data_IF_286218661038
#
_entry.id   IF_286218661038
#
_cell.length_a   1.000
_cell.length_b   1.000
_cell.length_c   1.000
_cell.angle_alpha   90.00
_cell.angle_beta   90.00
_cell.angle_gamma   90.00
#
_symmetry.space_group_name_H-M   'P 1'
#
loop_
_entity.id
_entity.type
_entity.pdbx_description
1 polymer ?
#
# COMPACT_ATOMS: atom_id res chain seq x y z
N UNK A 1 15.40 5.48 59.41
CA UNK A 1 15.79 5.35 57.94
C UNK A 1 15.59 3.90 57.02
N UNK A 2 14.51 3.86 57.00
CA UNK A 2 13.72 4.01 55.40
C UNK A 2 14.25 3.83 54.31
N UNK A 3 14.71 2.70 53.56
CA UNK A 3 13.37 2.35 52.90
C UNK A 3 13.31 1.00 52.22
N UNK A 4 13.15 -0.23 52.79
CA UNK A 4 12.49 -1.65 52.22
C UNK A 4 11.53 -1.78 51.51
N UNK A 5 11.64 -1.97 49.88
CA UNK A 5 10.31 -1.45 49.13
C UNK A 5 10.26 -3.37 48.93
N UNK A 6 9.36 -4.22 49.72
CA UNK A 6 9.11 -4.80 49.56
C UNK A 6 7.57 -4.98 49.14
N UNK A 7 6.86 -5.54 47.60
CA UNK A 7 5.90 -5.39 47.17
C UNK A 7 5.83 -5.49 45.62
N UNK A 8 6.49 -6.75 45.37
CA UNK A 8 6.40 -7.75 43.66
C UNK A 8 5.11 -8.28 44.49
N UNK A 9 4.20 -7.82 44.03
CA UNK A 9 2.74 -8.51 43.91
C UNK A 9 2.94 -9.87 42.99
N UNK A 10 3.09 -11.07 43.81
CA UNK A 10 2.29 -12.51 43.03
C UNK A 10 1.48 -12.08 41.95
N UNK A 11 1.66 -11.70 41.06
CA UNK A 11 0.74 -11.94 40.34
C UNK A 11 0.26 -13.39 39.80
N UNK A 12 -1.04 -13.80 40.45
CA UNK A 12 -1.97 -15.19 40.45
C UNK A 12 -1.76 -15.95 39.20
N UNK A 13 -1.42 -16.85 38.92
CA UNK A 13 -1.65 -17.69 37.84
C UNK A 13 -2.60 -17.75 37.31
N UNK A 14 -3.02 -17.76 36.47
CA UNK A 14 -4.37 -18.41 35.31
C UNK A 14 -5.31 -17.79 35.46
N UNK A 15 -5.89 -16.51 35.86
CA UNK A 15 -7.29 -16.05 35.48
C UNK A 15 -7.23 -16.57 33.67
N UNK A 16 -8.51 -16.54 33.31
CA UNK A 16 -8.83 -16.82 31.61
C UNK A 16 -8.17 -15.21 31.27
N UNK A 17 -7.62 -14.99 30.46
CA UNK A 17 -7.51 -13.81 29.34
C UNK A 17 -8.49 -13.67 28.69
N UNK A 18 -9.36 -13.16 28.64
CA UNK A 18 -10.46 -12.61 27.82
C UNK A 18 -9.86 -12.94 25.88
N UNK A 19 -10.38 -13.85 25.22
CA UNK A 19 -10.03 -13.88 23.95
C UNK A 19 -10.27 -12.95 23.33
N UNK A 20 -8.94 -12.38 22.40
CA UNK A 20 -8.87 -11.21 21.98
C UNK A 20 -9.60 -11.30 20.63
N UNK A 21 -10.68 -10.74 20.10
CA UNK A 21 -11.32 -10.88 18.81
C UNK A 21 -10.17 -10.37 17.45
N UNK A 22 -10.21 -11.41 16.97
CA UNK A 22 -9.05 -11.38 15.60
C UNK A 22 -10.15 -10.06 14.59
N UNK A 23 -9.04 -9.25 13.97
CA UNK A 23 -9.77 -7.91 13.47
C UNK A 23 -9.23 -8.89 11.75
N UNK A 24 -10.02 -8.89 10.75
CA UNK A 24 -10.36 -8.80 9.96
C UNK A 24 -10.73 -7.53 8.43
N UNK A 25 -9.76 -7.64 7.95
CA UNK A 25 -9.89 -6.14 6.60
C UNK A 25 -9.54 -7.50 5.28
N UNK A 26 -10.89 -7.54 4.71
CA UNK A 26 -11.08 -8.50 3.03
C UNK A 26 -11.36 -8.05 2.62
N UNK A 27 -11.83 -6.49 2.54
CA UNK A 27 -12.52 -5.52 1.22
C UNK A 27 -14.08 -5.95 1.65
N UNK A 28 -14.51 -6.86 2.39
CA UNK A 28 -16.06 -6.72 2.34
C UNK A 28 -16.90 -5.66 3.23
N UNK A 29 -17.83 -5.33 3.27
CA UNK A 29 -18.46 -4.68 4.29
C UNK A 29 -18.70 -2.84 3.66
N UNK A 30 -19.78 -2.25 4.43
CA UNK A 30 -20.44 -0.94 4.25
C UNK A 30 -18.91 0.21 3.78
N UNK A 31 -19.32 0.71 2.59
CA UNK A 31 -18.12 1.70 1.84
C UNK A 31 -17.05 0.90 0.92
N UNK A 32 -16.87 0.03 1.31
CA UNK A 32 -16.26 -1.09 0.46
C UNK A 32 -16.31 -0.93 -0.81
N UNK A 33 -15.69 -0.30 -1.82
CA UNK A 33 -16.29 -0.65 -2.97
C UNK A 33 -14.38 -1.10 -3.77
N UNK A 34 -14.97 -1.91 -4.97
CA UNK A 34 -13.67 -2.39 -6.11
C UNK A 34 -12.83 -1.30 -7.10
N UNK A 35 -11.91 -1.00 -6.66
CA UNK A 35 -11.47 -0.59 -8.06
C UNK A 35 -11.34 -0.57 -9.03
N UNK A 36 -11.33 0.51 -10.40
CA UNK A 36 -11.48 0.02 -11.44
C UNK A 36 -10.53 0.67 -12.42
N UNK A 37 -10.13 0.80 -13.88
CA UNK A 37 -9.35 1.89 -14.16
C UNK A 37 -9.73 3.12 -14.41
N UNK A 38 -11.22 3.06 -14.25
CA UNK A 38 -12.09 4.64 -14.16
C UNK A 38 -11.70 5.13 -13.22
N UNK A 39 -11.14 4.38 -12.13
CA UNK A 39 -10.95 5.48 -10.79
C UNK A 39 -9.45 5.97 -10.65
N UNK A 40 -9.06 5.78 -11.99
CA UNK A 40 -7.56 6.09 -11.72
C UNK A 40 -6.74 7.31 -13.46
N UNK A 41 -6.17 7.67 -13.56
CA UNK A 41 -5.41 8.42 -14.37
C UNK A 41 -4.27 8.51 -14.74
N UNK A 42 -3.29 8.12 -16.18
CA UNK A 42 -1.98 7.98 -16.31
C UNK A 42 -1.36 9.50 -16.09
N UNK A 43 -0.12 9.13 -15.26
CA UNK A 43 0.44 10.08 -14.58
C UNK A 43 1.65 10.54 -16.30
N UNK A 44 2.05 9.27 -16.69
CA UNK A 44 3.79 9.53 -17.56
C UNK A 44 3.65 8.33 -18.53
N UNK A 45 3.01 7.22 -18.26
CA UNK A 45 2.98 5.81 -18.83
C UNK A 45 2.32 5.96 -20.31
N UNK A 46 2.73 4.96 -21.26
CA UNK A 46 2.24 5.29 -22.67
C UNK A 46 0.72 4.65 -22.42
N UNK A 47 0.21 4.44 -23.86
CA UNK A 47 -0.59 3.85 -23.87
C UNK A 47 -0.81 2.59 -24.18
N UNK A 48 -1.29 1.50 -23.33
CA UNK A 48 -1.21 -0.13 -23.13
C UNK A 48 -0.37 -0.30 -21.77
N UNK A 49 0.72 0.44 -21.42
CA UNK A 49 1.57 0.14 -20.29
C UNK A 49 0.74 -0.47 -19.05
N UNK A 50 -0.79 0.22 -18.90
CA UNK A 50 -1.74 -0.44 -18.09
C UNK A 50 -2.87 -0.86 -18.40
N UNK A 51 -2.99 -2.28 -18.15
CA UNK A 51 -4.49 -3.12 -18.66
C UNK A 51 -5.47 -3.39 -17.42
N UNK A 52 -6.80 -3.40 -17.54
CA UNK A 52 -7.29 -3.72 -16.38
C UNK A 52 -8.42 -4.77 -16.69
N UNK A 53 -8.93 -6.16 -16.06
CA UNK A 53 -9.06 -7.07 -17.05
C UNK A 53 -9.75 -8.42 -15.58
N UNK A 54 -10.63 -7.89 -15.37
CA UNK A 54 -11.51 -8.86 -14.23
C UNK A 54 -11.42 -8.68 -12.87
N UNK A 55 -11.01 -7.11 -12.78
CA UNK A 55 -10.76 -6.97 -11.40
C UNK A 55 -8.78 -6.34 -10.83
N UNK A 56 -7.98 -7.09 -12.22
CA UNK A 56 -7.15 -6.88 -11.99
C UNK A 56 -6.28 -5.92 -13.24
N UNK A 57 -5.34 -5.10 -12.13
CA UNK A 57 -4.76 -3.98 -13.28
C UNK A 57 -3.23 -5.00 -13.32
N UNK A 58 -2.98 -4.84 -14.98
CA UNK A 58 -1.29 -5.25 -15.31
C UNK A 58 -0.45 -4.35 -15.74
N UNK A 59 0.42 -4.24 -15.42
CA UNK A 59 1.25 -2.93 -15.94
C UNK A 59 2.72 -3.90 -16.70
N UNK A 60 2.96 -3.27 -17.73
CA UNK A 60 4.21 -3.66 -18.50
C UNK A 60 5.51 -3.46 -17.71
N UNK A 61 5.51 -2.14 -17.25
CA UNK A 61 6.82 -2.03 -16.68
C UNK A 61 7.61 -1.12 -17.74
N UNK A 62 6.99 -0.63 -18.82
CA UNK A 62 7.46 0.15 -19.84
C UNK A 62 6.93 1.05 -20.19
N UNK A 63 6.97 2.66 -20.13
CA UNK A 63 7.96 2.99 -19.31
C UNK A 63 8.02 3.00 -17.86
N UNK A 64 8.74 3.27 -16.97
CA UNK A 64 8.70 2.94 -15.18
C UNK A 64 8.28 4.16 -15.12
N UNK A 65 6.49 4.14 -14.32
CA UNK A 65 5.45 4.95 -14.20
C UNK A 65 4.36 4.56 -13.36
N UNK A 66 3.93 5.79 -13.16
CA UNK A 66 2.55 5.22 -12.29
C UNK A 66 1.03 6.03 -13.16
N UNK A 67 0.00 5.25 -12.54
CA UNK A 67 -1.18 6.22 -12.51
C UNK A 67 -1.72 6.35 -11.33
N UNK A 68 -2.61 7.38 -11.04
CA UNK A 68 -2.86 7.90 -9.53
C UNK A 68 -4.29 7.86 -9.69
N UNK A 69 -5.12 7.98 -7.90
CA UNK A 69 -6.68 8.44 -8.21
C UNK A 69 -6.81 9.54 -8.61
N UNK A 70 -7.82 9.76 -9.27
CA UNK A 70 -9.00 10.83 -10.14
C UNK A 70 -8.70 11.79 -9.10
N UNK A 71 -9.16 11.62 -7.77
CA UNK A 71 -9.69 12.50 -6.60
C UNK A 71 -8.53 11.68 -5.51
N UNK A 72 -7.61 12.81 -4.73
CA UNK A 72 -7.04 12.73 -4.09
C UNK A 72 -8.11 12.33 -2.46
N UNK A 73 -7.61 11.10 -1.90
CA UNK A 73 -8.20 10.31 -0.52
C UNK A 73 -6.89 10.97 0.50
N UNK A 74 -7.66 11.11 1.71
CA UNK A 74 -7.33 11.07 2.89
C UNK A 74 -7.33 10.34 3.78
N UNK A 75 -8.38 9.62 3.88
CA UNK A 75 -8.67 8.82 5.05
C UNK A 75 -8.79 7.27 3.78
N UNK A 76 -8.39 6.34 4.54
CA UNK A 76 -8.63 5.19 3.23
C UNK A 76 -8.05 4.02 4.36
N UNK A 77 -8.98 3.32 3.88
CA UNK A 77 -8.24 1.12 4.61
C UNK A 77 -8.33 1.07 2.79
N UNK A 78 -7.22 0.02 2.34
CA UNK A 78 -7.12 -0.36 1.26
C UNK A 78 -6.91 -1.68 1.14
N UNK A 79 -7.20 -3.03 0.62
CA UNK A 79 -7.10 -4.50 0.53
C UNK A 79 -6.41 -4.33 -1.21
N UNK A 80 -5.26 -4.94 -1.06
CA UNK A 80 -4.43 -4.92 -2.16
C UNK A 80 -3.85 -6.43 -1.99
N UNK A 81 -4.42 -7.00 -3.41
CA UNK A 81 -3.18 -8.32 -3.74
C UNK A 81 -2.36 -8.41 -4.49
N UNK A 82 -1.09 -8.65 -4.77
CA UNK A 82 0.04 -8.30 -5.84
C UNK A 82 0.42 -9.63 -6.49
N UNK A 83 0.89 -9.73 -7.10
CA UNK A 83 2.05 -10.87 -7.53
C UNK A 83 3.07 -9.94 -8.73
N UNK A 84 4.33 -10.80 -8.43
CA UNK A 84 4.77 -10.36 -10.05
C UNK A 84 4.88 -11.59 -11.34
N UNK A 85 4.85 -11.23 -12.54
CA UNK A 85 4.44 -11.81 -13.77
C UNK A 85 5.99 -12.08 -14.75
N UNK A 86 6.77 -11.65 -13.98
CA UNK A 86 8.56 -11.83 -14.33
C UNK A 86 9.65 -11.87 -12.83
N UNK A 87 10.50 -12.74 -13.07
CA UNK A 87 11.43 -12.65 -12.33
C UNK A 87 11.80 -11.71 -12.11
N UNK A 88 12.23 -11.23 -10.72
CA UNK A 88 12.76 -9.91 -10.16
C UNK A 88 11.81 -8.54 -10.74
N UNK A 89 10.87 -8.68 -10.23
CA UNK A 89 9.95 -7.78 -10.47
C UNK A 89 9.65 -6.77 -9.12
N UNK A 90 9.58 -5.00 -10.18
CA UNK A 90 9.50 -4.16 -8.82
C UNK A 90 8.18 -3.57 -9.16
N UNK A 91 7.48 -3.40 -8.18
CA UNK A 91 6.60 -1.99 -8.05
C UNK A 91 6.17 -1.92 -6.74
N UNK A 92 5.19 -0.81 -6.81
CA UNK A 92 5.06 -0.24 -5.30
C UNK A 92 3.40 0.53 -5.52
N UNK A 93 3.08 0.96 -4.25
CA UNK A 93 1.70 1.83 -4.23
C UNK A 93 2.15 2.98 -3.05
N UNK A 94 1.99 4.19 -3.65
CA UNK A 94 2.89 5.12 -2.95
C UNK A 94 1.07 5.78 -2.60
N UNK A 95 1.16 6.33 -1.28
CA UNK A 95 0.11 7.14 -0.36
C UNK A 95 0.81 8.52 0.13
N UNK A 96 -0.60 9.37 0.06
CA UNK A 96 0.31 11.26 0.09
C UNK A 96 0.47 11.27 -0.75
N UNK A 97 1.27 11.10 -1.58
CA UNK A 97 2.04 11.62 -2.88
C UNK A 97 1.89 12.94 -2.92
N UNK A 98 2.79 14.00 -3.15
CA UNK A 98 2.73 15.13 -3.25
C UNK A 98 1.93 15.44 -4.83
N UNK A 99 1.23 16.50 -4.83
CA UNK A 99 0.94 17.02 -6.52
C UNK A 99 2.11 17.31 -6.80
N UNK A 100 3.03 18.01 -6.08
CA UNK A 100 4.28 18.61 -6.99
C UNK A 100 4.83 17.73 -7.41
N UNK A 101 5.57 16.59 -6.60
CA UNK A 101 6.36 15.09 -7.25
C UNK A 101 5.22 14.77 -8.39
N UNK A 102 3.90 14.88 -8.41
CA UNK A 102 2.99 13.81 -9.94
C UNK A 102 3.40 14.91 -10.82
N UNK A 103 3.49 15.80 -10.96
CA UNK A 103 3.48 17.39 -11.89
C UNK A 103 4.76 17.07 -12.50
N UNK A 104 5.89 17.31 -11.66
CA UNK A 104 6.84 17.16 -12.39
C UNK A 104 7.59 15.79 -12.86
N UNK A 105 6.58 14.72 -12.25
CA UNK A 105 6.97 13.40 -13.28
C UNK A 105 6.28 13.40 -14.40
N UNK A 106 4.79 13.91 -14.44
CA UNK A 106 4.03 13.95 -16.11
C UNK A 106 4.58 15.23 -16.78
N UNK A 107 5.31 15.76 -16.26
CA UNK A 107 6.39 16.60 -17.11
C UNK A 107 7.91 16.14 -17.33
N UNK A 108 7.91 14.97 -17.76
CA UNK A 108 9.19 14.12 -17.61
C UNK A 108 10.57 14.87 -16.29
N UNK A 109 10.18 15.37 -15.42
CA UNK A 109 10.98 16.36 -14.97
C UNK A 109 11.37 15.53 -13.16
N UNK A 110 11.06 14.37 -13.02
CA UNK A 110 10.58 14.04 -12.19
C UNK A 110 11.28 12.73 -11.81
N UNK A 111 11.72 11.99 -10.60
CA UNK A 111 11.64 10.50 -10.10
C UNK A 111 10.11 9.94 -10.17
N UNK A 112 10.13 8.80 -9.24
CA UNK A 112 9.09 8.18 -8.93
C UNK A 112 8.16 9.45 -8.13
N UNK A 113 6.91 9.18 -7.55
CA UNK A 113 6.57 10.32 -6.33
C UNK A 113 7.18 9.91 -5.17
N UNK A 114 6.78 11.05 -4.64
CA UNK A 114 7.35 11.42 -2.90
C UNK A 114 6.37 10.56 -2.06
N UNK A 115 6.31 10.79 -1.11
CA UNK A 115 5.11 9.94 -0.21
C UNK A 115 5.39 8.58 0.58
N UNK A 116 4.37 8.12 1.07
CA UNK A 116 4.30 6.87 1.70
C UNK A 116 4.91 5.79 0.69
N UNK A 117 5.67 4.87 0.57
CA UNK A 117 5.70 3.83 -0.49
C UNK A 117 5.49 2.55 0.31
N UNK A 118 4.42 1.60 -0.11
CA UNK A 118 4.38 -0.04 -0.25
C UNK A 118 5.31 -0.33 -0.95
N UNK A 119 6.08 -0.97 -0.58
CA UNK A 119 7.34 -1.92 -1.31
C UNK A 119 6.18 -3.30 -1.93
N UNK A 120 6.68 -3.49 -3.40
CA UNK A 120 6.42 -4.85 -3.88
C UNK A 120 7.46 -5.33 -4.74
N UNK A 121 7.98 -6.33 -3.73
CA UNK A 121 9.26 -6.31 -4.30
C UNK A 121 9.44 -8.40 -4.36
N UNK A 122 10.41 -8.51 -5.72
CA UNK A 122 10.56 -9.66 -5.99
C UNK A 122 12.48 -9.52 -5.36
N UNK A 123 12.49 -10.37 -4.30
CA UNK A 123 13.84 -10.51 -4.04
C UNK A 123 14.86 -11.29 -5.04
N UNK A 124 15.08 -11.36 -5.79
CA UNK A 124 15.47 -12.06 -7.44
C UNK A 124 15.84 -10.64 -7.97
N UNK A 125 15.33 -9.49 -7.69
CA UNK A 125 16.08 -7.82 -7.72
C UNK A 125 17.32 -8.02 -7.21
N UNK A 126 18.41 -8.42 -7.61
CA UNK A 126 19.53 -7.97 -6.62
C UNK A 126 19.78 -6.42 -7.32
N UNK A 127 20.68 -5.71 -6.19
CA UNK A 127 20.89 -3.79 -6.42
C UNK A 127 22.47 -4.64 -7.63
#
# INVERSE_FOLDING_TARGET
MTNGLSGEQAVAPDAPQPELKKAFIDGVGQGWRALSGNDFVNVNCKPGTWTWKGGHAFCTGDPVGVIRMKHPIKNFEMVCEWMHKKHAGNSGVFAWASQVSIDKLAAGRGNLPDGIEFQVLDLGEET
#
